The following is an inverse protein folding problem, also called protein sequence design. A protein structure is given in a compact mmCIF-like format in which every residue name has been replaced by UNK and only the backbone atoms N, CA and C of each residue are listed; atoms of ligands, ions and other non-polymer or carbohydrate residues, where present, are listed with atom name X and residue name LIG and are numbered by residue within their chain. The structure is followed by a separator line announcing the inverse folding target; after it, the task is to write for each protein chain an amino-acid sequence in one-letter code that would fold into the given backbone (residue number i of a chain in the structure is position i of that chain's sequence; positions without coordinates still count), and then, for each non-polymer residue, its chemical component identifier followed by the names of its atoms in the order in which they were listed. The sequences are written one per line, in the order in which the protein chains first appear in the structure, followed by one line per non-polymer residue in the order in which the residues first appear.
data_IF_706420919811
#
_entry.id   IF_706420919811
#
_cell.length_a   1.000
_cell.length_b   1.000
_cell.length_c   1.000
_cell.angle_alpha   90.00
_cell.angle_beta   90.00
_cell.angle_gamma   90.00
#
_symmetry.space_group_name_H-M   'P 1'
#
loop_
_entity.id
_entity.type
_entity.pdbx_description
1 polymer ?
#
# COMPACT_ATOMS: atom_id res chain seq x y z
N UNK A 1 -9.95 47.27 2.74
CA UNK A 1 -9.55 48.17 4.10
C UNK A 1 -10.28 47.67 5.21
N UNK A 2 -10.04 46.66 6.15
CA UNK A 2 -10.08 46.40 7.17
C UNK A 2 -8.93 44.66 7.88
N UNK A 3 -7.93 45.76 8.74
CA UNK A 3 -6.78 45.00 9.35
C UNK A 3 -7.32 44.30 10.80
N UNK A 4 -7.46 42.83 10.99
CA UNK A 4 -8.26 42.64 12.57
C UNK A 4 -6.76 41.94 12.65
N UNK A 5 -6.02 42.77 13.87
CA UNK A 5 -5.35 42.34 14.50
C UNK A 5 -5.35 41.18 15.57
N UNK A 6 -4.82 40.13 15.78
CA UNK A 6 -4.99 39.35 16.75
C UNK A 6 -3.56 39.52 17.47
N UNK A 7 -3.84 38.99 19.10
CA UNK A 7 -2.55 39.59 19.96
C UNK A 7 -1.84 38.64 20.20
N UNK A 8 -0.22 38.76 20.60
CA UNK A 8 0.39 37.52 20.81
C UNK A 8 0.54 37.21 22.16
N UNK A 9 0.88 35.62 22.59
CA UNK A 9 1.46 35.85 23.67
C UNK A 9 3.30 35.45 23.97
N UNK A 10 3.80 35.98 24.84
CA UNK A 10 5.47 35.99 24.92
C UNK A 10 5.88 34.57 25.07
N UNK A 11 7.11 34.52 24.60
CA UNK A 11 7.97 33.07 24.66
C UNK A 11 9.09 33.15 25.99
N UNK A 12 9.24 32.47 26.86
CA UNK A 12 10.28 32.72 27.86
C UNK A 12 11.65 33.11 26.93
N UNK A 13 12.56 33.73 27.76
CA UNK A 13 14.19 33.77 27.50
C UNK A 13 14.54 32.03 27.50
N UNK A 14 15.87 32.21 26.39
CA UNK A 14 16.41 30.86 27.12
C UNK A 14 17.89 31.33 27.86
N UNK A 15 18.23 29.55 28.75
CA UNK A 15 19.10 29.74 29.63
C UNK A 15 20.49 29.85 29.20
N UNK A 16 21.44 30.75 29.41
CA UNK A 16 22.50 31.05 28.78
C UNK A 16 23.80 29.77 29.32
N UNK A 17 22.99 28.59 29.54
CA UNK A 17 24.46 28.14 29.97
C UNK A 17 24.70 26.54 29.60
N UNK A 18 24.83 26.22 28.50
CA UNK A 18 24.91 24.88 27.61
C UNK A 18 25.96 25.08 26.80
N UNK A 19 26.91 25.06 27.31
CA UNK A 19 28.36 25.18 26.47
C UNK A 19 28.34 23.92 25.12
N UNK A 20 29.54 24.76 24.03
CA UNK A 20 29.53 23.86 22.94
C UNK A 20 30.26 22.51 23.01
N UNK A 21 29.65 21.26 22.40
CA UNK A 21 30.60 19.74 22.24
C UNK A 21 31.55 20.45 21.65
N UNK A 22 33.13 20.16 22.18
CA UNK A 22 33.90 20.39 21.75
C UNK A 22 34.70 19.70 19.86
N UNK A 23 35.11 20.17 19.02
CA UNK A 23 35.30 19.67 18.15
C UNK A 23 36.59 18.36 17.87
N UNK A 24 36.27 17.03 17.68
CA UNK A 24 37.51 16.31 17.38
C UNK A 24 36.70 15.35 16.52
N UNK A 25 37.84 15.57 15.43
CA UNK A 25 37.68 14.39 14.50
C UNK A 25 36.78 13.55 13.77
N UNK A 26 36.81 13.68 12.59
CA UNK A 26 37.88 13.48 11.67
C UNK A 26 37.00 12.72 10.55
N UNK A 27 37.81 13.49 9.32
CA UNK A 27 36.97 12.39 7.85
C UNK A 27 36.14 10.98 7.89
N UNK A 28 34.98 11.29 7.28
CA UNK A 28 34.52 9.85 7.31
C UNK A 28 33.22 10.06 6.16
N UNK A 29 33.98 10.39 4.79
CA UNK A 29 33.16 9.43 3.74
C UNK A 29 31.42 10.04 3.79
N UNK A 30 31.08 10.59 2.95
CA UNK A 30 29.84 10.59 2.64
C UNK A 30 29.57 9.98 1.79
N UNK A 31 29.23 8.40 2.14
CA UNK A 31 28.78 7.22 1.38
C UNK A 31 28.01 6.10 2.16
N UNK A 32 27.02 6.59 2.75
CA UNK A 32 25.99 5.55 3.28
C UNK A 32 24.83 6.12 3.09
N UNK A 33 24.40 6.80 2.09
CA UNK A 33 22.89 7.34 1.81
C UNK A 33 21.99 6.08 0.87
N UNK A 34 23.02 5.63 -0.05
CA UNK A 34 22.41 5.22 -1.48
C UNK A 34 21.69 3.95 -1.12
N UNK A 35 22.32 3.21 0.29
CA UNK A 35 21.55 1.75 0.49
C UNK A 35 20.15 1.25 1.18
N UNK A 36 19.33 2.41 1.49
CA UNK A 36 18.05 2.54 2.19
C UNK A 36 16.86 2.41 0.62
N UNK A 37 16.85 2.16 -0.56
CA UNK A 37 15.55 2.27 -1.62
C UNK A 37 15.42 0.57 -2.06
N UNK A 38 15.90 -0.16 -1.96
CA UNK A 38 15.87 -1.48 -2.04
C UNK A 38 14.79 -2.60 -1.20
N UNK A 39 14.34 -2.25 -0.40
CA UNK A 39 13.71 -2.91 0.82
C UNK A 39 11.92 -2.73 0.39
N UNK A 40 11.31 -1.65 -0.33
CA UNK A 40 9.83 -1.90 -0.43
C UNK A 40 9.10 -2.87 -1.65
N UNK A 41 10.09 -3.17 -2.10
CA UNK A 41 9.59 -3.59 -3.71
C UNK A 41 9.01 -5.32 -2.79
N UNK A 42 9.29 -6.17 -1.84
CA UNK A 42 8.94 -7.55 -1.76
C UNK A 42 7.28 -7.76 -1.76
N UNK A 43 6.43 -6.79 -0.91
CA UNK A 43 5.01 -7.16 -0.93
C UNK A 43 4.06 -7.14 -2.62
N UNK A 44 4.30 -5.85 -3.11
CA UNK A 44 3.79 -5.61 -4.40
C UNK A 44 3.89 -6.93 -4.79
N UNK A 45 5.04 -7.55 -5.26
CA UNK A 45 5.47 -8.76 -6.47
C UNK A 45 4.67 -10.04 -5.79
N UNK A 46 4.84 -9.84 -4.59
CA UNK A 46 3.67 -11.39 -4.18
C UNK A 46 2.35 -11.04 -4.32
N UNK A 47 1.68 -9.55 -3.97
CA UNK A 47 0.52 -9.29 -4.21
C UNK A 47 0.21 -9.97 -5.89
N UNK A 48 0.87 -9.10 -6.74
CA UNK A 48 0.80 -9.62 -7.89
C UNK A 48 0.83 -10.91 -8.56
N UNK A 49 1.44 -11.71 -7.93
CA UNK A 49 1.33 -13.17 -8.07
C UNK A 49 0.47 -14.18 -7.70
N UNK A 50 -0.33 -13.44 -6.46
CA UNK A 50 -1.27 -14.00 -5.56
C UNK A 50 -2.50 -13.64 -6.43
N UNK A 51 -2.53 -12.54 -7.03
CA UNK A 51 -3.84 -11.74 -7.80
C UNK A 51 -4.13 -13.10 -9.32
N UNK A 52 -2.55 -12.91 -9.76
CA UNK A 52 -2.74 -13.91 -11.49
C UNK A 52 -3.13 -14.89 -10.82
N UNK A 53 -2.54 -15.72 -10.04
CA UNK A 53 -2.84 -17.83 -9.64
C UNK A 53 -4.13 -17.45 -9.36
N UNK A 54 -4.96 -16.70 -8.06
CA UNK A 54 -5.99 -16.37 -7.42
C UNK A 54 -7.43 -16.58 -8.74
N UNK A 55 -7.14 -15.21 -9.73
CA UNK A 55 -7.76 -15.41 -11.03
C UNK A 55 -8.43 -16.68 -11.98
N UNK A 56 -6.80 -17.21 -12.17
CA UNK A 56 -6.88 -17.99 -12.86
C UNK A 56 -7.53 -19.87 -12.04
N UNK A 57 -7.23 -19.95 -10.66
CA UNK A 57 -7.99 -20.65 -9.62
C UNK A 57 -9.44 -20.62 -9.74
N UNK A 58 -10.06 -19.19 -9.69
CA UNK A 58 -11.73 -19.02 -9.82
C UNK A 58 -12.37 -19.28 -11.08
N UNK A 59 -11.62 -18.53 -12.18
CA UNK A 59 -11.52 -19.29 -13.60
C UNK A 59 -11.94 -20.89 -13.61
N UNK A 60 -10.71 -21.08 -13.07
CA UNK A 60 -11.11 -23.08 -13.69
C UNK A 60 -12.07 -23.79 -12.55
N UNK A 61 -12.60 -22.76 -11.47
CA UNK A 61 -13.94 -23.44 -10.54
C UNK A 61 -15.30 -22.65 -11.33
N UNK A 62 -15.29 -21.68 -11.47
CA UNK A 62 -15.86 -21.25 -12.73
C UNK A 62 -16.66 -21.94 -13.97
N UNK A 63 -15.46 -22.32 -14.35
CA UNK A 63 -15.68 -23.38 -15.72
C UNK A 63 -16.22 -24.70 -15.39
N UNK A 64 -16.14 -24.96 -13.71
CA UNK A 64 -16.56 -26.48 -13.63
C UNK A 64 -17.87 -26.14 -12.99
N UNK A 65 -18.71 -25.30 -13.01
CA UNK A 65 -20.03 -24.63 -12.82
C UNK A 65 -20.94 -24.64 -14.20
N UNK A 66 -21.47 -24.68 -13.96
CA UNK A 66 -23.13 -24.84 -14.70
C UNK A 66 -23.09 -23.15 -15.03
N UNK A 67 -22.99 -22.87 -16.24
CA UNK A 67 -23.01 -21.24 -16.36
C UNK A 67 -24.50 -20.70 -16.02
N UNK A 68 -25.39 -21.21 -16.15
CA UNK A 68 -26.76 -21.01 -14.70
C UNK A 68 -26.41 -20.90 -13.93
N UNK A 69 -25.66 -21.71 -13.37
CA UNK A 69 -25.93 -22.28 -11.81
C UNK A 69 -24.28 -20.97 -11.60
N UNK A 70 -23.99 -20.57 -12.11
CA UNK A 70 -22.94 -19.52 -11.63
C UNK A 70 -23.61 -18.38 -11.58
N UNK A 71 -23.57 -17.78 -9.91
CA UNK A 71 -23.56 -16.89 -8.93
C UNK A 71 -23.23 -15.62 -9.62
N UNK A 72 -24.05 -14.92 -10.20
CA UNK A 72 -23.86 -13.48 -10.07
C UNK A 72 -23.22 -12.60 -9.33
N UNK A 73 -23.03 -13.12 -8.05
CA UNK A 73 -21.68 -11.74 -7.15
C UNK A 73 -20.72 -12.88 -7.93
N UNK A 74 -20.17 -13.81 -7.95
CA UNK A 74 -19.02 -14.48 -8.20
C UNK A 74 -18.98 -13.48 -9.57
N UNK A 75 -19.83 -13.90 -10.51
CA UNK A 75 -19.55 -13.11 -11.82
C UNK A 75 -18.94 -11.62 -11.87
N UNK A 76 -19.48 -10.73 -11.01
CA UNK A 76 -18.88 -9.31 -10.53
C UNK A 76 -17.71 -9.37 -9.75
N UNK A 77 -17.04 -10.38 -8.51
CA UNK A 77 -16.19 -10.20 -8.17
C UNK A 77 -14.94 -10.61 -9.08
N UNK A 78 -15.08 -11.60 -9.96
CA UNK A 78 -14.05 -12.07 -11.00
C UNK A 78 -13.88 -10.67 -12.09
N UNK A 79 -15.06 -10.10 -12.02
CA UNK A 79 -14.62 -9.07 -12.97
C UNK A 79 -14.07 -7.74 -12.23
N UNK A 80 -14.04 -7.53 -11.34
CA UNK A 80 -13.68 -6.52 -10.55
C UNK A 80 -12.24 -7.21 -10.33
N UNK A 81 -11.78 -8.44 -9.91
CA UNK A 81 -10.57 -8.67 -9.81
C UNK A 81 -9.77 -8.39 -11.14
N UNK A 82 -10.12 -9.01 -12.36
CA UNK A 82 -9.08 -8.80 -13.64
C UNK A 82 -9.26 -7.18 -14.03
N UNK A 83 -10.26 -6.12 -13.38
CA UNK A 83 -10.13 -4.93 -13.31
C UNK A 83 -8.89 -4.32 -12.74
N UNK A 84 -8.77 -4.91 -11.08
CA UNK A 84 -8.14 -4.46 -10.56
C UNK A 84 -6.15 -4.60 -10.96
N UNK A 85 -6.40 -5.93 -11.11
CA UNK A 85 -5.42 -6.61 -12.06
C UNK A 85 -4.45 -5.97 -13.51
N UNK A 86 -5.36 -5.50 -13.72
CA UNK A 86 -5.15 -4.75 -14.96
C UNK A 86 -5.09 -3.32 -15.24
N UNK A 87 -5.45 -2.70 -13.80
CA UNK A 87 -4.80 -1.77 -13.02
C UNK A 87 -3.76 -0.86 -12.14
N UNK A 88 -3.36 -2.42 -11.79
CA UNK A 88 -2.21 -2.97 -10.85
C UNK A 88 -2.27 -2.92 -9.56
N UNK A 89 -3.57 -2.64 -9.30
CA UNK A 89 -3.88 -2.19 -7.77
C UNK A 89 -4.29 -4.05 -7.31
N UNK A 90 -3.26 -4.38 -7.34
CA UNK A 90 -3.07 -5.82 -6.63
C UNK A 90 -3.67 -6.28 -5.00
N UNK A 91 -3.21 -5.31 -4.15
CA UNK A 91 -4.26 -5.79 -3.15
C UNK A 91 -5.56 -5.53 -3.37
N UNK A 92 -6.23 -4.63 -4.25
CA UNK A 92 -7.69 -5.02 -4.30
C UNK A 92 -8.08 -6.15 -5.08
N UNK A 93 -7.48 -6.43 -5.72
CA UNK A 93 -7.71 -7.83 -6.50
C UNK A 93 -7.59 -8.92 -5.56
N UNK A 94 -6.69 -8.58 -4.35
CA UNK A 94 -6.65 -9.96 -3.72
C UNK A 94 -8.44 -10.05 -2.58
N UNK A 95 -8.70 -8.54 -2.13
CA UNK A 95 -10.09 -8.27 -1.63
C UNK A 95 -10.88 -8.77 -2.59
N UNK A 96 -11.22 -8.42 -3.81
CA UNK A 96 -12.44 -9.03 -4.99
C UNK A 96 -12.22 -10.40 -5.08
N UNK A 97 -10.96 -11.40 -4.64
CA UNK A 97 -10.86 -12.78 -5.02
C UNK A 97 -11.31 -13.27 -3.89
N UNK A 98 -11.09 -12.81 -2.66
CA UNK A 98 -11.87 -13.29 -1.51
C UNK A 98 -13.30 -13.00 -1.51
N UNK A 99 -13.67 -12.14 -1.85
CA UNK A 99 -15.09 -11.78 -2.18
C UNK A 99 -15.84 -13.22 -3.37
N UNK A 100 -14.91 -13.12 -4.44
CA UNK A 100 -15.15 -14.49 -5.68
C UNK A 100 -15.44 -15.49 -4.97
N UNK A 101 -14.16 -15.82 -3.59
CA UNK A 101 -14.39 -17.18 -3.13
C UNK A 101 -15.08 -17.37 -1.96
N UNK A 102 -16.10 -16.46 -1.67
CA UNK A 102 -16.90 -16.34 -0.92
C UNK A 102 -18.28 -16.81 -1.82
N UNK A 103 -18.20 -16.29 -2.96
CA UNK A 103 -19.16 -16.49 -3.28
C UNK A 103 -19.64 -17.88 -4.57
N UNK A 104 -18.58 -18.57 -4.15
CA UNK A 104 -18.39 -19.82 -4.66
C UNK A 104 -19.96 -20.60 -4.43
N UNK A 105 -20.60 -21.54 -4.98
CA UNK A 105 -21.24 -22.67 -4.74
C UNK A 105 -20.45 -23.82 -3.90
N UNK A 106 -21.41 -24.23 -2.34
CA UNK A 106 -20.62 -24.89 -1.83
C UNK A 106 -20.65 -26.33 -2.33
#
# INVERSE_FOLDING_TARGET
MEVATASAPSLPSPDPLRGPPSPAEGRGVFAAVAALFLLATPALADDKAACLSGIADIKAKVAAIAPDAVPQKLKKALRVAEREQGEGEFDECLEALDDAKRALPR
#
